data_IF_093880786543
#
_entry.id   IF_093880786543
#
_cell.length_a   1.000
_cell.length_b   1.000
_cell.length_c   1.000
_cell.angle_alpha   90.00
_cell.angle_beta   90.00
_cell.angle_gamma   90.00
#
_symmetry.space_group_name_H-M   'P 1'
#
loop_
_entity.id
_entity.type
_entity.pdbx_description
1 polymer ?
#
# COMPACT_ATOMS: atom_id res chain seq x y z
N UNK A 1 -25.62 -0.55 -24.48
CA UNK A 1 -26.35 -1.47 -24.08
C UNK A 1 -25.44 -2.54 -23.71
N UNK A 2 -25.28 -2.40 -21.43
CA UNK A 2 -24.21 -2.95 -20.99
C UNK A 2 -24.51 -4.22 -20.57
N UNK A 3 -24.89 -5.01 -20.94
CA UNK A 3 -25.35 -6.47 -20.28
C UNK A 3 -26.56 -6.76 -20.30
N UNK A 4 -26.71 -7.64 -20.79
CA UNK A 4 -28.22 -8.51 -20.63
C UNK A 4 -28.44 -9.38 -19.73
N UNK A 5 -28.59 -10.01 -18.76
CA UNK A 5 -28.75 -10.98 -17.64
C UNK A 5 -29.83 -12.08 -18.09
N UNK A 6 -29.92 -13.50 -18.29
CA UNK A 6 -31.05 -13.98 -18.49
C UNK A 6 -30.89 -15.42 -17.73
N UNK A 7 -31.63 -15.72 -16.63
CA UNK A 7 -32.19 -16.98 -16.03
C UNK A 7 -33.45 -17.55 -16.23
N UNK A 8 -33.36 -18.95 -16.00
CA UNK A 8 -34.53 -19.66 -15.97
C UNK A 8 -34.43 -20.25 -14.68
N UNK A 9 -35.27 -20.21 -13.24
CA UNK A 9 -35.07 -20.97 -11.99
C UNK A 9 -36.53 -22.07 -11.92
N UNK A 10 -36.33 -23.22 -11.94
CA UNK A 10 -37.27 -24.15 -11.83
C UNK A 10 -37.37 -24.72 -10.77
N UNK A 11 -38.66 -24.04 -9.94
CA UNK A 11 -38.26 -24.74 -8.41
C UNK A 11 -39.78 -25.86 -8.57
N UNK A 12 -38.95 -26.92 -8.00
CA UNK A 12 -39.47 -28.42 -7.68
C UNK A 12 -40.25 -29.01 -8.89
N UNK A 13 -40.19 -30.63 -8.37
CA UNK A 13 -40.14 -31.20 -9.55
C UNK A 13 -42.12 -31.51 -10.09
N UNK A 14 -43.01 -31.04 -9.19
CA UNK A 14 -44.42 -31.15 -9.51
C UNK A 14 -45.19 -29.93 -9.81
N UNK A 15 -44.45 -28.69 -10.26
CA UNK A 15 -45.38 -27.68 -10.17
C UNK A 15 -43.89 -26.63 -11.58
N UNK A 16 -44.36 -27.17 -12.68
CA UNK A 16 -43.66 -26.63 -13.66
C UNK A 16 -44.41 -25.34 -14.26
N UNK A 17 -43.57 -24.21 -13.96
CA UNK A 17 -43.78 -22.62 -13.64
C UNK A 17 -43.56 -22.39 -15.01
N UNK A 18 -44.24 -22.10 -16.09
CA UNK A 18 -43.76 -21.18 -17.61
C UNK A 18 -42.88 -20.21 -17.33
N UNK A 19 -42.11 -20.34 -17.80
CA UNK A 19 -40.73 -19.59 -17.84
C UNK A 19 -41.08 -17.73 -17.66
N UNK A 20 -40.96 -17.79 -16.12
CA UNK A 20 -40.86 -16.04 -16.07
C UNK A 20 -39.57 -15.89 -16.54
N UNK A 21 -39.51 -15.07 -18.04
CA UNK A 21 -38.42 -14.56 -18.14
C UNK A 21 -38.34 -13.32 -17.32
N UNK A 22 -37.39 -13.59 -16.22
CA UNK A 22 -36.68 -11.61 -15.77
C UNK A 22 -36.24 -11.10 -16.75
N UNK A 23 -36.76 -9.71 -16.91
CA UNK A 23 -36.28 -9.18 -17.94
C UNK A 23 -35.57 -7.61 -16.53
N UNK A 24 -34.50 -8.03 -16.20
CA UNK A 24 -33.82 -7.04 -15.44
C UNK A 24 -33.02 -6.12 -16.31
N UNK A 25 -32.87 -4.82 -17.08
CA UNK A 25 -32.04 -3.99 -17.51
C UNK A 25 -31.24 -3.52 -16.15
N UNK A 26 -29.86 -3.81 -15.97
CA UNK A 26 -28.78 -2.72 -15.26
C UNK A 26 -29.07 -1.14 -15.74
N UNK A 27 -29.75 -0.60 -15.56
CA UNK A 27 -29.40 1.12 -15.47
C UNK A 27 -28.46 1.45 -14.88
N UNK A 28 -26.87 1.35 -16.05
CA UNK A 28 -25.89 2.44 -15.21
C UNK A 28 -26.31 3.61 -15.61
N UNK A 29 -26.09 4.92 -14.52
CA UNK A 29 -26.64 6.33 -14.76
C UNK A 29 -24.92 6.54 -15.20
N UNK A 30 -24.63 6.71 -16.48
CA UNK A 30 -23.51 6.96 -17.66
C UNK A 30 -23.29 7.97 -17.25
N UNK A 31 -24.04 9.19 -17.14
CA UNK A 31 -23.78 10.76 -16.73
C UNK A 31 -23.36 10.53 -15.41
N UNK A 32 -23.83 10.49 -14.37
CA UNK A 32 -23.49 10.17 -12.95
C UNK A 32 -22.07 9.47 -12.82
N UNK A 33 -21.75 8.48 -13.71
CA UNK A 33 -20.90 7.50 -13.49
C UNK A 33 -19.71 8.68 -14.51
N UNK A 34 -19.82 9.56 -15.37
CA UNK A 34 -19.22 10.50 -16.18
C UNK A 34 -18.55 11.61 -14.90
N UNK A 35 -19.15 12.33 -14.48
CA UNK A 35 -19.53 13.32 -13.41
C UNK A 35 -18.20 13.01 -12.18
N UNK A 36 -19.16 12.06 -11.75
CA UNK A 36 -17.82 11.03 -10.28
C UNK A 36 -16.62 11.01 -11.38
N UNK A 37 -16.14 10.35 -12.37
CA UNK A 37 -14.69 10.43 -12.63
C UNK A 37 -14.28 11.17 -13.41
N UNK A 38 -14.94 13.22 -13.65
CA UNK A 38 -14.36 13.85 -13.67
C UNK A 38 -14.03 14.86 -12.17
N UNK A 39 -14.71 14.01 -11.19
CA UNK A 39 -14.02 14.80 -9.70
C UNK A 39 -12.69 14.18 -9.42
N UNK A 40 -12.53 12.78 -9.62
CA UNK A 40 -11.10 12.31 -9.07
C UNK A 40 -9.82 13.21 -9.63
N UNK A 41 -8.88 13.02 -7.97
CA UNK A 41 -8.07 13.85 -8.08
C UNK A 41 -7.11 12.57 -8.05
N UNK A 42 -5.78 12.87 -8.47
CA UNK A 42 -4.25 12.03 -8.75
C UNK A 42 -4.24 11.58 -7.18
N UNK A 43 -3.79 10.87 -7.02
CA UNK A 43 -3.02 9.64 -5.59
C UNK A 43 -1.74 10.71 -5.45
N UNK A 44 -1.53 11.30 -4.41
CA UNK A 44 -0.78 11.89 -4.13
C UNK A 44 0.49 11.37 -4.16
N UNK A 45 1.71 12.01 -4.07
CA UNK A 45 2.55 10.45 -3.95
C UNK A 45 3.35 11.22 -2.69
N UNK A 46 3.01 10.58 -1.95
CA UNK A 46 3.73 10.33 -0.74
C UNK A 46 5.81 10.66 -0.35
N UNK A 47 6.22 10.01 -0.98
CA UNK A 47 7.59 9.82 -1.17
C UNK A 47 7.83 9.66 -2.40
N UNK A 48 8.42 10.79 -3.44
CA UNK A 48 9.00 10.76 -4.49
C UNK A 48 10.64 10.32 -4.69
N UNK A 49 11.01 9.29 -5.46
CA UNK A 49 12.45 9.20 -5.20
C UNK A 49 13.18 9.39 -6.70
N UNK A 50 12.32 10.06 -7.08
CA UNK A 50 12.46 11.21 -8.74
C UNK A 50 13.56 11.80 -8.18
N UNK A 51 14.91 12.14 -8.80
CA UNK A 51 15.83 13.93 -8.97
C UNK A 51 15.17 14.68 -9.69
N UNK A 52 15.71 15.60 -9.53
CA UNK A 52 15.13 16.92 -10.29
C UNK A 52 15.36 16.89 -12.07
N UNK A 53 16.35 15.44 -12.41
CA UNK A 53 16.09 15.44 -13.81
C UNK A 53 15.26 14.18 -14.11
N UNK A 54 14.58 13.60 -12.85
CA UNK A 54 13.36 12.92 -12.84
C UNK A 54 13.91 11.39 -13.25
N UNK A 55 15.65 11.20 -12.96
CA UNK A 55 15.88 9.58 -12.65
C UNK A 55 15.36 9.38 -11.71
N UNK A 56 15.45 8.04 -11.31
CA UNK A 56 15.09 7.22 -10.37
C UNK A 56 16.11 7.08 -9.64
N UNK A 57 15.94 7.34 -8.17
CA UNK A 57 17.16 7.51 -7.13
C UNK A 57 16.88 6.58 -6.02
N UNK A 58 16.01 6.00 -6.23
CA UNK A 58 15.24 4.61 -4.89
C UNK A 58 16.26 3.42 -4.41
N UNK A 59 17.09 3.12 -5.40
CA UNK A 59 18.45 2.37 -4.87
C UNK A 59 19.42 2.65 -4.58
N UNK A 60 19.55 3.94 -4.82
CA UNK A 60 20.79 4.75 -4.18
C UNK A 60 20.04 5.51 -2.90
N UNK A 61 18.85 5.98 -2.51
CA UNK A 61 18.59 6.31 -1.15
C UNK A 61 18.38 5.48 -0.24
N UNK A 62 18.12 4.30 -0.75
CA UNK A 62 18.46 3.15 0.14
C UNK A 62 19.54 2.85 0.65
N UNK A 63 20.47 2.82 -0.18
CA UNK A 63 21.75 2.24 0.22
C UNK A 63 22.38 3.37 0.77
N UNK A 64 22.53 4.69 1.05
CA UNK A 64 22.42 5.56 1.78
C UNK A 64 22.40 5.34 3.68
N UNK A 65 20.88 5.64 3.15
CA UNK A 65 20.63 5.33 4.33
C UNK A 65 20.98 4.20 5.06
N UNK A 66 20.94 2.91 4.54
CA UNK A 66 21.39 1.96 5.30
C UNK A 66 22.85 2.19 5.40
N UNK A 67 23.94 2.70 4.80
CA UNK A 67 25.35 2.78 5.29
C UNK A 67 25.07 4.01 6.31
N UNK A 68 24.48 4.88 6.48
CA UNK A 68 24.19 5.91 7.42
C UNK A 68 23.78 5.33 8.72
N UNK A 69 22.94 4.55 8.62
CA UNK A 69 22.38 4.13 10.24
C UNK A 69 23.36 3.16 10.43
N UNK A 70 24.04 2.38 9.88
CA UNK A 70 25.23 1.50 10.38
C UNK A 70 26.44 2.10 10.51
N UNK A 71 26.66 3.31 10.25
CA UNK A 71 27.78 4.16 10.51
C UNK A 71 27.50 5.06 12.28
N UNK A 72 26.32 5.18 11.98
CA UNK A 72 25.98 5.51 13.23
C UNK A 72 25.64 4.94 14.38
N UNK A 73 25.14 3.26 14.58
CA UNK A 73 25.23 2.57 15.41
C UNK A 73 26.62 2.20 15.89
N UNK A 74 27.71 2.02 14.70
CA UNK A 74 28.75 2.14 15.33
C UNK A 74 29.72 3.21 16.10
N UNK A 75 29.31 4.43 15.97
CA UNK A 75 29.56 5.98 16.08
C UNK A 75 28.95 5.67 18.00
N UNK A 76 27.44 5.37 17.77
CA UNK A 76 26.66 5.02 19.63
C UNK A 76 27.62 4.29 19.94
N UNK A 77 27.89 2.78 19.45
CA UNK A 77 28.37 1.87 20.55
C UNK A 77 29.92 2.28 20.70
N UNK A 78 30.64 2.70 20.07
CA UNK A 78 32.07 3.23 20.22
C UNK A 78 31.58 4.07 21.49
N UNK A 79 30.89 5.09 21.37
CA UNK A 79 30.85 6.25 22.62
C UNK A 79 30.43 5.62 23.86
N UNK A 80 28.96 4.85 23.73
CA UNK A 80 28.71 4.48 25.01
C UNK A 80 29.80 3.11 25.53
N UNK A 81 30.63 3.13 24.56
CA UNK A 81 31.91 2.06 25.55
C UNK A 81 32.91 3.12 26.03
N UNK A 82 33.20 4.28 25.66
CA UNK A 82 34.12 5.06 25.95
C UNK A 82 33.32 5.82 27.10
N UNK A 83 31.91 5.98 27.34
CA UNK A 83 31.18 6.18 28.76
C UNK A 83 31.45 5.09 29.61
N UNK A 84 30.96 4.36 29.33
CA UNK A 84 30.83 3.24 30.30
C UNK A 84 32.68 3.00 31.23
N UNK A 85 33.45 3.10 30.30
CA UNK A 85 35.08 3.05 31.23
C UNK A 85 35.23 4.04 31.46
N UNK A 86 34.36 5.42 31.11
CA UNK A 86 34.88 6.46 32.09
C UNK A 86 33.95 6.29 33.48
N UNK A 87 32.59 6.18 33.35
CA UNK A 87 31.96 5.59 34.53
C UNK A 87 32.61 4.97 35.63
N UNK A 88 33.59 4.96 36.54
CA UNK A 88 33.30 3.75 37.68
C UNK A 88 32.22 3.55 38.19
N UNK A 89 31.20 3.51 38.24
CA UNK A 89 30.23 2.62 38.89
C UNK A 89 29.29 2.02 37.72
N UNK A 90 30.19 2.38 36.71
CA UNK A 90 29.51 1.16 35.14
C UNK A 90 30.73 0.70 34.62
N UNK A 91 32.17 0.47 34.94
CA UNK A 91 32.89 0.26 34.61
C UNK A 91 33.56 -1.80 35.04
N UNK A 92 31.75 -2.02 35.88
CA UNK A 92 31.61 -3.18 36.00
C UNK A 92 30.64 -4.17 35.00
N UNK A 93 30.15 -3.12 34.46
CA UNK A 93 29.18 -4.12 32.87
C UNK A 93 30.30 -4.69 32.07
N UNK A 94 31.61 -4.16 31.63
CA UNK A 94 32.12 -4.79 30.60
C UNK A 94 33.20 -6.12 31.29
N UNK A 95 32.94 -6.81 32.17
CA UNK A 95 33.50 -7.88 32.49
C UNK A 95 32.52 -9.05 32.04
N UNK A 96 33.30 -9.47 30.42
CA UNK A 96 32.77 -10.90 29.81
C UNK A 96 33.73 -11.24 29.73
#
# INVERSE_FOLDING_TARGET
TQGMFVGAVSDNFDERIEQKIFHAEIVVDTAKVSAEMKSYRPIPVIADFRDASGGDTMKASIDANYRQIKQEILSLVDSEIARIKADPKLQGLMKG
#
